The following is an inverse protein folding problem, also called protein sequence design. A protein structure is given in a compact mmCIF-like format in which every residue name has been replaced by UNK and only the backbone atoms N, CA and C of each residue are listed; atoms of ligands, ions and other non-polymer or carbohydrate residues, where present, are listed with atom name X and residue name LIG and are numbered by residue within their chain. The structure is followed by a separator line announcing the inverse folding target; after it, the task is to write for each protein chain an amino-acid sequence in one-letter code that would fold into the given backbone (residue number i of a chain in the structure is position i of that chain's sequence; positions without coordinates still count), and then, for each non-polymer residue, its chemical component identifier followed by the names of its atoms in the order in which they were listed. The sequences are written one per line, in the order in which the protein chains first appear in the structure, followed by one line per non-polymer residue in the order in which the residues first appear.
data_IF_119843754574
#
_entry.id   IF_119843754574
#
_cell.length_a   1.000
_cell.length_b   1.000
_cell.length_c   1.000
_cell.angle_alpha   90.00
_cell.angle_beta   90.00
_cell.angle_gamma   90.00
#
_symmetry.space_group_name_H-M   'P 1'
#
loop_
_entity.id
_entity.type
_entity.pdbx_description
1 polymer ?
#
# COMPACT_ATOMS: atom_id res chain seq x y z
N UNK A 1 -28.06 -75.39 -33.62
CA UNK A 1 -28.95 -74.22 -32.90
C UNK A 1 -26.98 -73.47 -32.09
N UNK A 2 -25.77 -74.27 -32.48
CA UNK A 2 -24.63 -73.85 -31.83
C UNK A 2 -24.37 -72.90 -32.49
N UNK A 3 -24.37 -72.72 -34.31
CA UNK A 3 -23.47 -71.61 -35.17
C UNK A 3 -24.58 -70.48 -34.80
N UNK A 4 -25.25 -70.22 -34.84
CA UNK A 4 -26.29 -69.01 -34.44
C UNK A 4 -25.68 -68.58 -32.99
N UNK A 5 -25.50 -69.36 -32.24
CA UNK A 5 -24.92 -68.68 -30.74
C UNK A 5 -23.71 -68.20 -30.43
N UNK A 6 -22.68 -68.98 -31.05
CA UNK A 6 -21.36 -68.53 -31.45
C UNK A 6 -21.16 -67.32 -32.44
N UNK A 7 -21.97 -66.55 -33.75
CA UNK A 7 -22.26 -66.00 -34.27
C UNK A 7 -22.90 -64.72 -33.59
N UNK A 8 -23.51 -64.67 -32.65
CA UNK A 8 -24.14 -64.13 -32.15
C UNK A 8 -22.95 -62.78 -30.60
N UNK A 9 -22.72 -64.28 -29.99
CA UNK A 9 -21.48 -63.50 -29.33
C UNK A 9 -20.70 -63.05 -29.61
N UNK A 10 -20.05 -62.82 -30.88
CA UNK A 10 -18.66 -62.50 -31.64
C UNK A 10 -19.55 -61.24 -32.45
N UNK A 11 -20.39 -61.08 -32.90
CA UNK A 11 -20.98 -59.63 -33.46
C UNK A 11 -21.23 -59.25 -31.78
N UNK A 12 -21.58 -59.53 -30.66
CA UNK A 12 -22.10 -58.61 -29.81
C UNK A 12 -20.46 -58.26 -28.89
N UNK A 13 -19.52 -58.73 -28.92
CA UNK A 13 -18.24 -58.36 -28.48
C UNK A 13 -17.62 -57.19 -29.96
N UNK A 14 -17.86 -57.68 -30.93
CA UNK A 14 -17.39 -56.40 -31.74
C UNK A 14 -18.11 -55.25 -31.67
N UNK A 15 -19.46 -55.20 -31.30
CA UNK A 15 -20.42 -54.08 -31.49
C UNK A 15 -19.86 -53.38 -29.52
N UNK A 16 -19.69 -54.01 -28.40
CA UNK A 16 -19.48 -53.74 -27.18
C UNK A 16 -17.87 -52.84 -27.74
N UNK A 17 -16.66 -53.87 -28.47
CA UNK A 17 -15.39 -52.67 -28.74
C UNK A 17 -16.14 -51.40 -29.13
N UNK A 18 -16.81 -51.38 -30.06
CA UNK A 18 -17.10 -50.36 -31.34
C UNK A 18 -17.61 -49.39 -30.10
N UNK A 19 -18.52 -49.59 -29.31
CA UNK A 19 -19.22 -48.23 -27.99
C UNK A 19 -17.61 -48.48 -26.93
N UNK A 20 -17.08 -49.08 -26.74
CA UNK A 20 -16.03 -48.62 -25.82
C UNK A 20 -14.89 -47.33 -26.46
N UNK A 21 -14.27 -47.79 -27.77
CA UNK A 21 -13.94 -47.24 -28.37
C UNK A 21 -14.09 -45.40 -29.08
N UNK A 22 -15.71 -45.49 -29.29
CA UNK A 22 -16.90 -44.61 -29.41
C UNK A 22 -16.93 -43.65 -28.38
N UNK A 23 -16.40 -44.24 -26.90
CA UNK A 23 -16.90 -44.06 -25.52
C UNK A 23 -15.58 -42.88 -24.94
N UNK A 24 -14.29 -43.75 -25.51
CA UNK A 24 -12.91 -43.34 -25.42
C UNK A 24 -12.22 -41.83 -26.76
N UNK A 25 -13.20 -41.71 -27.70
CA UNK A 25 -12.96 -41.59 -28.57
C UNK A 25 -13.63 -39.91 -27.82
N UNK A 26 -14.67 -39.70 -27.67
CA UNK A 26 -15.49 -38.70 -26.99
C UNK A 26 -14.73 -38.40 -25.94
N UNK A 27 -14.21 -38.81 -25.23
CA UNK A 27 -13.66 -38.77 -24.19
C UNK A 27 -12.28 -37.97 -24.15
N UNK A 28 -11.62 -38.15 -25.06
CA UNK A 28 -10.31 -37.63 -25.38
C UNK A 28 -11.15 -36.29 -26.89
N UNK A 29 -11.80 -36.47 -27.52
CA UNK A 29 -12.03 -35.53 -27.73
C UNK A 29 -12.52 -33.96 -26.65
N UNK A 30 -13.45 -34.24 -26.04
CA UNK A 30 -13.58 -33.69 -24.75
C UNK A 30 -12.29 -33.21 -23.99
N UNK A 31 -11.54 -33.85 -23.50
CA UNK A 31 -10.24 -33.67 -23.11
C UNK A 31 -9.51 -32.03 -24.05
N UNK A 32 -9.46 -32.66 -25.10
CA UNK A 32 -8.74 -31.89 -26.15
C UNK A 32 -9.66 -30.60 -25.89
N UNK A 33 -11.12 -30.15 -26.32
CA UNK A 33 -11.85 -29.57 -26.34
C UNK A 33 -11.80 -28.43 -24.79
N UNK A 34 -11.75 -29.39 -23.35
CA UNK A 34 -11.22 -28.42 -22.30
C UNK A 34 -10.11 -27.86 -22.30
N UNK A 35 -9.00 -28.22 -22.45
CA UNK A 35 -7.64 -27.86 -22.98
C UNK A 35 -7.28 -26.38 -23.91
N UNK A 36 -8.64 -25.53 -24.84
CA UNK A 36 -8.43 -24.77 -25.70
C UNK A 36 -9.37 -23.93 -25.27
N UNK A 37 -9.93 -23.49 -24.47
CA UNK A 37 -10.73 -22.77 -24.31
C UNK A 37 -9.36 -21.18 -23.82
N UNK A 38 -8.57 -20.32 -24.57
CA UNK A 38 -7.83 -19.75 -24.09
C UNK A 38 -8.90 -18.90 -23.23
N UNK A 39 -7.96 -18.60 -21.86
CA UNK A 39 -8.47 -17.39 -20.73
C UNK A 39 -7.96 -16.50 -21.52
N UNK A 40 -8.60 -15.72 -22.47
CA UNK A 40 -8.48 -14.60 -22.71
C UNK A 40 -8.44 -13.36 -21.38
N UNK A 41 -7.18 -13.44 -20.92
CA UNK A 41 -7.32 -12.50 -19.64
C UNK A 41 -7.15 -10.96 -20.26
N UNK A 42 -8.23 -10.54 -20.50
CA UNK A 42 -8.99 -9.32 -20.31
C UNK A 42 -8.29 -8.44 -19.39
N UNK A 43 -6.87 -7.88 -19.08
CA UNK A 43 -6.40 -6.75 -18.68
C UNK A 43 -7.96 -5.70 -18.32
N UNK A 44 -9.01 -5.99 -17.67
CA UNK A 44 -9.43 -4.88 -17.01
C UNK A 44 -8.28 -4.47 -16.44
N UNK A 45 -8.02 -2.70 -17.11
CA UNK A 45 -7.55 -1.48 -16.07
C UNK A 45 -8.44 -2.21 -14.92
N UNK A 46 -8.06 -2.10 -13.62
CA UNK A 46 -8.69 -1.92 -12.68
C UNK A 46 -9.09 -0.25 -12.79
N UNK A 47 -10.42 -0.30 -12.85
CA UNK A 47 -11.27 0.29 -12.75
C UNK A 47 -10.99 0.55 -10.82
N UNK A 48 -10.53 1.46 -10.79
CA UNK A 48 -10.69 2.03 -9.17
C UNK A 48 -11.86 2.75 -9.74
N UNK A 49 -12.72 1.63 -9.28
CA UNK A 49 -13.99 2.14 -8.89
C UNK A 49 -13.83 2.73 -7.78
N UNK A 50 -14.23 4.06 -8.15
CA UNK A 50 -13.84 5.87 -7.64
C UNK A 50 -14.21 5.30 -6.46
N UNK A 51 -12.92 4.92 -5.92
CA UNK A 51 -13.32 4.96 -3.91
C UNK A 51 -12.75 6.70 -3.83
N UNK A 52 -13.98 7.02 -4.74
CA UNK A 52 -14.52 8.64 -4.10
C UNK A 52 -14.33 8.36 -2.88
N UNK A 53 -12.98 8.59 -1.93
CA UNK A 53 -13.05 9.11 -0.76
C UNK A 53 -14.12 10.14 -0.72
N UNK A 54 -15.10 9.80 -0.14
CA UNK A 54 -16.20 10.91 -0.50
C UNK A 54 -15.32 12.40 0.23
N UNK A 55 -15.02 13.38 -0.19
CA UNK A 55 -14.10 14.59 0.51
C UNK A 55 -15.55 14.71 1.77
N UNK A 56 -15.09 14.91 3.16
CA UNK A 56 -15.06 14.79 4.01
C UNK A 56 -16.06 16.23 4.24
N UNK A 57 -17.07 16.64 4.07
CA UNK A 57 -18.02 17.94 4.28
C UNK A 57 -17.63 18.11 5.79
N UNK A 58 -16.97 19.78 5.77
CA UNK A 58 -16.45 20.11 7.07
C UNK A 58 -17.68 20.41 7.78
N UNK A 59 -17.61 20.75 9.66
CA UNK A 59 -18.56 21.01 10.03
C UNK A 59 -18.30 21.82 11.27
N UNK A 60 -18.69 22.71 12.06
CA UNK A 60 -18.65 23.44 13.02
C UNK A 60 -17.83 22.87 14.19
N UNK A 61 -17.60 21.49 14.54
CA UNK A 61 -17.27 20.50 15.50
C UNK A 61 -16.30 20.41 15.13
N UNK A 62 -15.90 20.44 14.19
CA UNK A 62 -14.22 20.21 13.38
C UNK A 62 -13.03 21.22 14.26
N UNK A 63 -11.70 20.57 14.02
CA UNK A 63 -10.58 21.77 14.45
C UNK A 63 -10.06 22.14 13.95
N UNK A 64 -10.50 23.27 13.28
CA UNK A 64 -9.85 24.44 12.07
C UNK A 64 -9.80 25.88 12.36
N UNK A 65 -8.43 26.87 11.61
CA UNK A 65 -8.87 28.09 11.60
C UNK A 65 -9.96 29.01 11.36
N UNK A 66 -10.32 29.70 12.53
CA UNK A 66 -11.78 29.83 12.49
C UNK A 66 -11.43 31.77 11.26
N UNK A 67 -10.40 31.83 10.85
CA UNK A 67 -10.44 33.17 9.24
C UNK A 67 -9.60 32.32 8.01
N UNK A 68 -9.58 31.46 8.09
CA UNK A 68 -8.88 30.73 6.81
C UNK A 68 -9.75 29.65 5.97
N UNK A 69 -9.35 29.50 4.85
CA UNK A 69 -9.75 28.56 4.05
C UNK A 69 -8.86 28.70 2.64
N UNK A 70 -8.54 27.37 2.48
CA UNK A 70 -7.30 26.74 1.77
C UNK A 70 -8.50 26.11 0.20
N UNK A 71 -7.49 26.66 -0.76
CA UNK A 71 -8.09 27.10 -2.07
C UNK A 71 -6.99 26.28 -2.87
N UNK A 72 -7.60 25.35 -3.49
CA UNK A 72 -6.91 24.77 -4.80
C UNK A 72 -7.53 25.15 -6.34
N UNK A 73 -7.20 26.00 -6.96
CA UNK A 73 -7.10 26.27 -8.19
C UNK A 73 -7.12 24.75 -9.30
N UNK A 74 -8.34 24.76 -10.49
CA UNK A 74 -8.14 23.49 -11.05
C UNK A 74 -6.91 24.27 -12.07
N UNK A 75 -6.40 22.66 -12.76
CA UNK A 75 -5.14 22.53 -13.65
C UNK A 75 -5.60 24.14 -14.58
N UNK A 76 -6.22 24.34 -15.35
CA UNK A 76 -6.04 25.31 -15.98
C UNK A 76 -5.80 26.69 -15.60
N UNK A 77 -6.58 27.29 -14.73
CA UNK A 77 -6.64 28.31 -14.16
C UNK A 77 -5.26 28.38 -13.12
N UNK A 78 -4.19 27.32 -12.84
CA UNK A 78 -3.54 27.43 -11.94
C UNK A 78 -2.29 27.86 -12.70
N UNK A 79 -1.12 28.84 -12.02
CA UNK A 79 0.01 29.31 -12.77
C UNK A 79 0.88 28.93 -11.33
N UNK A 80 2.65 29.09 -11.87
CA UNK A 80 3.42 29.12 -10.98
C UNK A 80 3.69 30.21 -10.21
N UNK A 81 3.74 31.09 -9.02
CA UNK A 81 3.67 31.93 -8.33
C UNK A 81 2.37 33.09 -9.16
N UNK A 82 1.29 32.81 -9.37
CA UNK A 82 0.20 33.08 -10.24
C UNK A 82 -0.25 34.21 -9.21
N UNK A 83 -0.72 35.38 -9.43
CA UNK A 83 -1.44 36.31 -8.63
C UNK A 83 -3.19 36.24 -8.72
N UNK A 84 -3.73 35.53 -8.25
CA UNK A 84 -4.96 35.65 -8.06
C UNK A 84 -5.66 36.74 -6.85
N UNK A 85 -6.84 36.80 -7.25
CA UNK A 85 -7.61 38.40 -6.60
C UNK A 85 -9.05 37.87 -6.36
N UNK A 86 -9.34 38.46 -6.04
CA UNK A 86 -10.84 37.82 -4.86
C UNK A 86 -12.16 37.79 -6.07
N UNK A 87 -11.90 38.76 -7.10
CA UNK A 87 -13.07 39.26 -7.81
C UNK A 87 -12.43 38.06 -9.15
N UNK A 88 -11.30 37.30 -9.44
CA UNK A 88 -11.31 36.12 -10.52
C UNK A 88 -12.01 34.74 -9.87
N UNK A 89 -12.68 34.93 -8.87
CA UNK A 89 -13.43 33.62 -8.35
C UNK A 89 -14.89 34.12 -9.00
N UNK A 90 -15.43 34.58 -9.14
CA UNK A 90 -16.47 35.16 -9.50
C UNK A 90 -17.73 34.77 -8.76
N UNK A 91 -17.58 35.26 -7.94
CA UNK A 91 -18.74 34.53 -6.32
C UNK A 91 -19.46 35.08 -6.05
N UNK A 92 -20.48 35.49 -5.19
CA UNK A 92 -20.83 36.07 -3.87
C UNK A 92 -19.83 36.54 -2.90
N UNK A 93 -18.95 37.63 -3.02
CA UNK A 93 -18.11 38.14 -2.09
C UNK A 93 -18.24 38.41 -0.27
N UNK A 94 -19.80 38.84 -0.47
CA UNK A 94 -21.06 39.40 0.58
C UNK A 94 -20.78 38.01 1.43
N UNK A 95 -21.73 37.44 0.88
CA UNK A 95 -21.77 35.80 1.32
C UNK A 95 -20.81 34.91 1.46
N UNK A 96 -19.52 35.33 0.71
CA UNK A 96 -18.64 34.22 1.32
C UNK A 96 -17.74 34.92 1.90
N UNK A 97 -18.41 35.91 3.09
CA UNK A 97 -17.61 36.91 4.14
C UNK A 97 -16.21 37.26 3.79
N UNK A 98 -15.88 37.28 2.40
CA UNK A 98 -14.79 37.80 1.68
C UNK A 98 -14.25 39.45 2.05
N UNK A 99 -15.59 40.05 2.05
CA UNK A 99 -15.87 41.74 2.88
C UNK A 99 -16.67 41.94 3.33
N UNK A 100 -16.23 42.94 4.73
CA UNK A 100 -16.36 43.42 5.67
C UNK A 100 -17.32 44.77 5.79
N UNK A 101 -18.60 44.43 5.02
CA UNK A 101 -19.25 45.98 4.74
C UNK A 101 -19.81 47.31 5.82
N UNK A 102 -19.20 46.77 7.37
CA UNK A 102 -20.19 46.95 8.16
C UNK A 102 -18.69 47.94 8.85
N UNK A 103 -17.47 47.86 8.21
CA UNK A 103 -16.20 48.53 9.75
C UNK A 103 -16.38 50.15 9.82
N UNK A 104 -16.75 50.03 10.54
CA UNK A 104 -16.42 52.06 10.48
C UNK A 104 -15.01 51.97 11.62
N UNK A 105 -14.16 52.98 11.05
CA UNK A 105 -13.00 53.10 11.39
C UNK A 105 -12.47 53.05 12.61
N UNK A 106 -11.32 51.61 13.40
CA UNK A 106 -11.05 51.71 14.27
C UNK A 106 -9.69 50.47 14.20
N UNK A 107 -8.25 51.23 14.10
CA UNK A 107 -7.02 51.03 13.73
C UNK A 107 -6.21 51.86 13.98
N UNK A 108 -6.23 52.41 15.20
CA UNK A 108 -4.90 52.69 16.37
C UNK A 108 -4.44 52.12 17.45
N UNK A 109 -3.94 51.22 16.80
CA UNK A 109 -3.66 50.53 18.66
C UNK A 109 -2.59 49.10 17.64
N UNK A 110 -1.41 48.68 17.87
CA UNK A 110 -0.40 47.98 17.24
C UNK A 110 -0.08 46.73 17.96
N UNK A 111 -1.72 46.08 17.74
CA UNK A 111 -1.90 44.08 17.84
C UNK A 111 -1.38 43.97 16.38
N UNK A 112 -0.54 42.59 16.44
CA UNK A 112 -0.18 41.93 15.62
C UNK A 112 -0.69 40.93 15.79
N UNK A 113 -1.74 40.90 16.49
CA UNK A 113 -2.57 39.61 16.09
C UNK A 113 -3.64 39.16 15.03
N UNK A 114 -4.04 41.05 14.55
CA UNK A 114 -5.21 41.29 13.62
C UNK A 114 -4.17 40.69 12.29
N UNK A 115 -5.27 40.09 11.96
CA UNK A 115 -4.82 39.99 10.19
C UNK A 115 -4.91 41.02 9.22
N UNK A 116 -4.03 41.28 8.11
CA UNK A 116 -4.19 42.26 7.22
C UNK A 116 -5.52 42.22 6.43
N UNK A 117 -6.22 41.02 6.54
CA UNK A 117 -7.64 40.89 5.98
C UNK A 117 -8.77 41.47 6.97
N UNK A 118 -8.43 41.41 8.16
CA UNK A 118 -9.60 42.18 9.14
C UNK A 118 -8.90 43.91 9.42
N UNK A 119 -7.68 44.53 8.78
CA UNK A 119 -7.25 45.37 8.57
C UNK A 119 -7.75 46.61 7.77
N UNK A 120 -7.83 45.53 7.11
CA UNK A 120 -8.83 46.34 5.11
C UNK A 120 -9.76 46.24 4.89
N UNK A 121 -10.68 45.26 5.62
CA UNK A 121 -12.15 44.64 5.36
C UNK A 121 -12.30 44.00 4.04
N UNK A 122 -11.19 43.56 3.66
CA UNK A 122 -10.99 42.76 2.37
C UNK A 122 -10.13 41.50 2.82
N UNK A 123 -11.19 40.36 2.20
CA UNK A 123 -9.79 39.26 2.28
C UNK A 123 -8.36 39.16 1.89
N UNK A 124 -7.61 38.54 2.15
CA UNK A 124 -5.98 38.57 1.70
C UNK A 124 -6.43 37.27 1.07
N UNK A 125 -5.43 37.25 -0.29
CA UNK A 125 -5.23 35.89 -0.71
C UNK A 125 -4.14 35.70 -1.07
N UNK A 126 -2.99 34.27 -0.72
CA UNK A 126 -1.49 34.49 -0.61
C UNK A 126 -1.74 32.99 -1.20
N UNK A 127 -0.43 32.31 -2.09
CA UNK A 127 -0.01 31.75 -2.76
C UNK A 127 0.98 30.77 -1.79
N UNK A 128 0.29 29.72 -1.41
CA UNK A 128 1.28 28.71 -0.38
C UNK A 128 2.01 27.91 -0.94
N UNK A 129 2.08 27.64 -2.35
CA UNK A 129 3.07 26.78 -2.91
C UNK A 129 3.68 27.94 -4.01
N UNK A 130 4.75 28.49 -3.35
CA UNK A 130 5.57 29.05 -4.31
C UNK A 130 7.06 28.06 -5.07
N UNK A 131 6.75 28.44 -6.28
CA UNK A 131 7.99 27.95 -7.12
C UNK A 131 9.18 29.15 -6.96
N UNK A 132 10.67 28.86 -6.52
CA UNK A 132 11.49 30.00 -7.05
C UNK A 132 12.17 30.13 -7.86
N UNK A 133 12.20 29.23 -8.82
CA UNK A 133 12.66 28.80 -9.79
C UNK A 133 12.18 27.56 -10.78
N UNK A 134 10.99 28.32 -11.34
CA UNK A 134 9.78 27.42 -12.26
C UNK A 134 10.07 27.06 -13.59
N UNK A 135 11.91 27.83 -14.24
CA UNK A 135 12.31 27.65 -15.58
C UNK A 135 13.31 26.44 -15.62
N UNK A 136 13.40 26.09 -13.93
CA UNK A 136 15.04 24.61 -13.88
C UNK A 136 14.45 23.88 -12.96
N UNK A 137 13.03 23.18 -12.56
CA UNK A 137 12.97 22.19 -12.14
C UNK A 137 12.19 21.29 -12.81
N UNK A 138 13.00 20.10 -13.04
CA UNK A 138 12.04 18.91 -14.22
C UNK A 138 11.61 18.19 -13.37
N UNK A 139 10.60 18.60 -11.63
CA UNK A 139 10.05 17.99 -10.77
C UNK A 139 8.43 18.38 -11.00
N UNK A 140 7.92 19.64 -11.40
CA UNK A 140 6.82 20.18 -11.88
C UNK A 140 6.46 20.27 -13.22
N UNK A 141 5.34 20.04 -13.48
CA UNK A 141 5.04 20.21 -15.13
C UNK A 141 3.57 20.73 -15.05
N UNK A 142 4.17 22.38 -15.75
CA UNK A 142 3.11 23.28 -15.68
C UNK A 142 1.78 22.58 -16.23
N UNK A 143 1.51 21.99 -17.02
CA UNK A 143 0.51 21.33 -17.45
C UNK A 143 -0.84 20.81 -16.01
N UNK A 144 0.42 20.27 -15.26
CA UNK A 144 -0.51 19.15 -14.21
C UNK A 144 -0.27 20.09 -13.03
N UNK A 145 0.20 21.03 -12.61
CA UNK A 145 0.52 22.16 -11.57
C UNK A 145 -0.80 22.49 -10.92
N UNK A 146 -1.59 22.34 -9.96
CA UNK A 146 -2.27 22.58 -9.21
C UNK A 146 -1.48 23.89 -8.15
N UNK A 147 -2.33 25.35 -8.62
CA UNK A 147 -2.28 26.13 -8.07
C UNK A 147 -2.82 26.33 -6.05
N UNK A 148 -2.22 26.65 -5.13
CA UNK A 148 -2.79 25.77 -3.68
C UNK A 148 -2.81 27.54 -3.17
N UNK A 149 -3.98 28.35 -2.85
CA UNK A 149 -4.18 29.39 -2.22
C UNK A 149 -4.76 29.29 -0.20
N UNK A 150 -4.14 30.60 0.44
CA UNK A 150 -4.89 30.67 1.66
C UNK A 150 -5.42 32.11 1.36
N UNK A 151 -6.72 32.19 1.76
CA UNK A 151 -7.40 33.17 1.68
C UNK A 151 -7.94 33.28 3.38
N UNK A 152 -7.32 34.67 3.71
CA UNK A 152 -7.63 35.11 5.12
C UNK A 152 -8.93 36.19 5.03
N UNK A 153 -10.23 35.87 5.97
CA UNK A 153 -11.17 35.96 5.92
C UNK A 153 -11.14 37.50 6.89
N UNK A 154 -11.87 38.20 6.26
CA UNK A 154 -11.70 39.84 7.14
C UNK A 154 -12.82 39.55 8.70
N UNK A 155 -13.66 38.75 8.53
CA UNK A 155 -14.39 38.25 9.67
C UNK A 155 -14.16 37.14 9.89
N UNK A 156 -14.00 36.80 11.54
CA UNK A 156 -13.50 35.51 12.09
C UNK A 156 -14.95 34.87 12.41
N UNK A 157 -14.29 33.78 12.22
CA UNK A 157 -15.87 32.75 12.54
C UNK A 157 -15.84 31.44 12.05
N UNK A 158 -16.20 29.79 12.62
CA UNK A 158 -16.11 28.90 11.85
C UNK A 158 -17.14 29.12 10.83
N UNK A 159 -18.78 29.49 11.25
CA UNK A 159 -19.45 29.74 10.61
C UNK A 159 -19.05 30.58 8.78
N UNK A 160 -18.50 31.77 9.36
CA UNK A 160 -17.95 32.79 8.47
C UNK A 160 -16.54 31.39 7.21
N UNK A 161 -16.20 30.60 7.69
CA UNK A 161 -15.21 29.86 7.06
C UNK A 161 -15.94 29.13 6.22
N UNK A 162 -17.36 28.57 6.60
CA UNK A 162 -18.29 27.49 6.14
C UNK A 162 -19.13 28.07 4.71
N UNK A 163 -19.43 29.17 4.66
CA UNK A 163 -19.87 29.99 4.42
C UNK A 163 -19.10 30.51 2.92
N UNK A 164 -18.02 30.74 3.19
CA UNK A 164 -16.82 31.11 2.20
C UNK A 164 -16.95 30.02 1.47
N UNK A 165 -16.27 28.59 1.93
CA UNK A 165 -16.32 27.34 1.10
C UNK A 165 -17.38 27.46 0.43
N UNK A 166 -18.56 27.34 0.87
CA UNK A 166 -19.97 27.25 0.06
C UNK A 166 -19.79 28.04 -1.16
N UNK A 167 -19.68 29.19 -1.20
CA UNK A 167 -19.58 30.03 -2.51
C UNK A 167 -18.79 29.66 -3.12
N UNK A 168 -17.21 29.59 -2.47
CA UNK A 168 -16.21 29.18 -3.62
C UNK A 168 -15.95 28.13 -4.22
N UNK A 169 -16.75 27.01 -3.66
CA UNK A 169 -17.33 25.64 -3.95
C UNK A 169 -18.21 26.12 -5.39
N UNK A 170 -18.61 27.15 -6.09
CA UNK A 170 -19.54 27.26 -6.63
C UNK A 170 -18.41 28.08 -7.97
N UNK A 171 -17.14 28.40 -7.77
CA UNK A 171 -16.58 28.96 -8.89
C UNK A 171 -15.95 27.93 -9.93
N UNK A 172 -16.02 28.08 -11.21
CA UNK A 172 -15.51 27.72 -12.27
C UNK A 172 -13.95 27.53 -12.24
N UNK A 173 -13.37 28.01 -11.38
CA UNK A 173 -11.97 28.19 -11.29
C UNK A 173 -11.53 27.61 -10.19
N UNK A 174 -12.01 27.13 -9.32
CA UNK A 174 -12.03 26.30 -8.04
C UNK A 174 -11.98 24.81 -7.68
N UNK A 175 -11.32 24.29 -7.60
CA UNK A 175 -11.25 22.63 -7.55
C UNK A 175 -11.57 22.28 -6.54
N UNK A 176 -10.90 22.72 -5.34
CA UNK A 176 -11.56 22.57 -4.36
C UNK A 176 -11.53 23.64 -2.58
N UNK A 177 -12.19 23.83 -2.20
CA UNK A 177 -11.77 24.99 -1.18
C UNK A 177 -12.13 24.51 0.21
N UNK A 178 -11.39 24.25 1.50
CA UNK A 178 -11.34 23.32 2.74
C UNK A 178 -10.99 24.50 3.45
N UNK A 179 -11.40 24.32 5.10
CA UNK A 179 -10.85 24.77 6.31
C UNK A 179 -9.36 24.62 6.24
N UNK A 180 -8.65 25.95 6.61
CA UNK A 180 -7.38 25.35 7.70
C UNK A 180 -7.56 24.32 8.67
N UNK A 181 -7.36 23.03 8.58
CA UNK A 181 -7.14 22.42 9.34
C UNK A 181 -6.41 22.39 10.71
N UNK A 182 -6.41 22.06 12.40
CA UNK A 182 -5.56 22.27 12.55
C UNK A 182 -4.78 20.75 13.30
N UNK A 183 -3.16 20.59 13.16
CA UNK A 183 -2.69 19.77 12.99
C UNK A 183 -2.24 19.53 14.79
N UNK A 184 -3.46 18.67 15.58
CA UNK A 184 -3.04 18.07 16.84
C UNK A 184 -1.55 17.61 17.15
N UNK A 185 -0.65 18.13 18.26
CA UNK A 185 0.13 17.23 18.65
C UNK A 185 -0.07 16.35 18.90
N UNK A 186 0.03 14.82 18.46
CA UNK A 186 0.51 13.50 19.44
C UNK A 186 1.00 13.46 20.37
N UNK A 187 -0.03 12.98 21.37
CA UNK A 187 0.85 12.89 22.83
C UNK A 187 1.88 11.58 22.24
N UNK A 188 2.93 11.63 22.81
CA UNK A 188 4.24 10.76 22.24
C UNK A 188 4.00 9.31 23.06
N UNK A 189 3.87 8.50 22.24
CA UNK A 189 3.40 7.39 22.71
C UNK A 189 4.59 6.27 22.60
N UNK A 190 5.05 5.67 23.96
CA UNK A 190 6.05 5.05 24.74
C UNK A 190 5.34 3.82 24.70
N UNK A 191 5.91 2.71 24.30
CA UNK A 191 5.82 1.70 25.00
C UNK A 191 6.24 0.74 26.51
N UNK A 192 5.20 0.52 27.68
CA UNK A 192 5.76 0.14 29.05
C UNK A 192 6.35 -0.99 29.14
N UNK A 193 6.52 -1.66 28.07
CA UNK A 193 7.19 -3.21 27.49
C UNK A 193 8.49 -3.32 28.54
N UNK A 194 9.09 -4.26 29.13
CA UNK A 194 9.93 -4.55 30.60
C UNK A 194 11.18 -4.60 29.81
N UNK A 195 11.34 -4.92 28.24
CA UNK A 195 13.05 -5.20 27.48
C UNK A 195 12.83 -3.69 26.88
N UNK A 196 12.03 -2.76 26.69
CA UNK A 196 11.88 -2.00 25.33
C UNK A 196 12.88 -1.26 25.35
N UNK A 197 13.01 -0.23 26.41
CA UNK A 197 13.68 0.69 27.14
C UNK A 197 15.63 0.42 26.98
N UNK A 198 15.80 -1.05 26.92
CA UNK A 198 16.79 -1.14 27.56
C UNK A 198 17.22 -2.34 26.45
N UNK A 199 16.49 -3.16 25.97
CA UNK A 199 17.24 -4.43 25.20
C UNK A 199 16.88 -3.90 23.29
N UNK A 200 15.99 -2.87 23.67
CA UNK A 200 15.56 -2.90 21.96
C UNK A 200 15.99 -1.71 20.93
N UNK A 201 17.31 -1.64 20.88
CA UNK A 201 18.18 -0.33 20.10
C UNK A 201 17.33 0.03 18.73
N UNK A 202 17.33 -1.72 18.03
CA UNK A 202 16.72 -1.39 16.64
C UNK A 202 15.55 -0.88 16.57
N UNK A 203 14.77 -0.28 17.64
CA UNK A 203 12.95 0.38 17.48
C UNK A 203 13.95 1.85 18.07
N UNK A 204 14.76 1.96 19.21
CA UNK A 204 14.58 3.18 20.06
C UNK A 204 16.49 4.15 19.49
N UNK A 205 17.21 3.49 19.52
CA UNK A 205 18.48 3.46 19.32
C UNK A 205 19.49 4.81 17.97
N UNK A 206 20.17 5.25 18.04
CA UNK A 206 20.73 6.25 16.94
C UNK A 206 20.83 5.50 15.44
N UNK A 207 21.07 4.42 15.58
CA UNK A 207 21.14 3.16 14.37
C UNK A 207 19.74 2.52 14.20
N UNK A 208 19.04 3.03 14.83
CA UNK A 208 17.42 2.36 14.67
C UNK A 208 16.12 2.86 14.15
N UNK A 209 15.04 2.09 13.84
CA UNK A 209 14.17 2.84 12.40
C UNK A 209 13.07 3.67 12.98
N UNK A 210 13.77 4.90 13.71
CA UNK A 210 12.81 5.81 14.98
C UNK A 210 11.32 5.23 14.89
N UNK A 211 11.17 4.04 15.43
CA UNK A 211 9.99 3.21 15.81
C UNK A 211 8.56 4.16 16.32
N UNK A 212 8.92 4.96 17.28
CA UNK A 212 8.04 5.55 18.10
C UNK A 212 7.87 7.01 17.72
N UNK A 213 8.64 7.51 16.84
CA UNK A 213 7.60 8.54 15.71
C UNK A 213 6.59 8.33 15.06
N UNK A 214 6.99 6.94 14.72
CA UNK A 214 5.68 5.99 13.31
C UNK A 214 4.64 5.77 14.58
N UNK A 215 4.49 5.43 15.82
CA UNK A 215 3.56 4.91 16.36
C UNK A 215 2.84 6.07 17.19
N UNK A 216 3.35 7.39 16.46
CA UNK A 216 2.46 8.38 17.40
C UNK A 216 1.30 9.09 15.86
N UNK A 217 2.20 8.44 14.75
CA UNK A 217 1.21 8.34 13.62
C UNK A 217 0.19 7.09 13.87
N UNK A 218 0.71 6.16 13.62
CA UNK A 218 -0.05 4.57 13.56
C UNK A 218 1.24 3.94 14.19
N UNK A 219 0.39 2.96 14.66
CA UNK A 219 0.90 1.49 15.72
C UNK A 219 1.09 0.52 14.66
N UNK A 220 0.20 0.24 13.46
CA UNK A 220 -0.56 -0.36 12.91
C UNK A 220 -1.86 -1.02 13.31
N UNK A 221 -2.03 -1.78 12.21
CA UNK A 221 -3.90 -2.50 12.37
C UNK A 221 -3.76 -3.47 12.26
N UNK A 222 -4.56 -4.47 13.36
CA UNK A 222 -4.52 -6.08 13.59
C UNK A 222 -4.94 -6.33 12.59
N UNK A 223 -6.15 -5.62 11.31
CA UNK A 223 -6.75 -6.09 9.90
C UNK A 223 -5.41 -6.00 8.61
N UNK A 224 -3.93 -5.66 9.40
CA UNK A 224 -3.18 -5.46 8.45
C UNK A 224 -2.02 -7.29 8.51
N UNK A 225 -2.12 -7.75 7.54
CA UNK A 225 -1.47 -9.21 7.57
C UNK A 225 0.07 -9.26 7.35
N UNK A 226 0.56 -9.84 8.05
CA UNK A 226 2.35 -10.08 7.53
C UNK A 226 2.40 -11.47 7.82
N UNK A 227 3.22 -11.90 6.24
CA UNK A 227 3.40 -13.42 5.96
C UNK A 227 4.60 -13.48 6.33
N UNK A 228 5.27 -14.86 7.39
CA UNK A 228 6.11 -15.21 7.85
C UNK A 228 6.71 -16.38 7.50
N UNK A 229 7.64 -16.53 6.62
CA UNK A 229 8.34 -17.53 5.48
C UNK A 229 9.51 -18.33 6.69
N UNK A 230 8.86 -18.95 7.76
CA UNK A 230 9.58 -19.54 8.75
C UNK A 230 9.30 -20.92 8.93
N UNK A 231 10.00 -21.74 9.68
CA UNK A 231 10.11 -23.05 10.18
C UNK A 231 9.23 -23.13 10.83
N UNK A 232 8.46 -22.15 11.98
CA UNK A 232 7.31 -22.08 12.62
C UNK A 232 7.41 -21.31 13.85
N UNK A 233 6.87 -21.05 14.69
CA UNK A 233 6.47 -19.97 15.93
C UNK A 233 6.01 -20.69 17.71
N UNK A 234 6.51 -20.28 17.88
CA UNK A 234 5.62 -20.43 19.53
C UNK A 234 4.14 -19.46 19.20
N UNK A 235 3.30 -19.85 18.88
CA UNK A 235 1.90 -19.09 18.94
C UNK A 235 1.62 -18.78 20.02
N UNK A 236 1.59 -19.41 21.45
CA UNK A 236 1.06 -19.58 22.82
C UNK A 236 2.14 -18.64 23.68
N UNK A 237 2.88 -18.29 22.93
CA UNK A 237 3.72 -17.14 24.06
C UNK A 237 3.27 -15.82 23.86
N UNK A 238 3.18 -16.02 25.57
CA UNK A 238 2.45 -14.88 26.22
C UNK A 238 2.67 -13.13 25.35
N UNK A 239 3.56 -12.78 24.94
CA UNK A 239 3.89 -11.79 24.27
C UNK A 239 3.25 -11.94 22.84
N UNK A 240 2.78 -13.18 22.31
CA UNK A 240 2.23 -13.14 20.84
C UNK A 240 0.63 -13.45 21.03
N UNK A 241 0.61 -14.10 21.68
CA UNK A 241 -0.90 -14.49 21.97
C UNK A 241 -1.91 -13.92 21.07
N UNK A 242 -2.84 -14.36 20.50
CA UNK A 242 -3.53 -13.75 20.15
C UNK A 242 -3.37 -13.06 18.31
N UNK A 243 -1.70 -12.77 18.59
CA UNK A 243 -1.07 -12.67 16.92
C UNK A 243 -1.38 -13.17 15.77
N UNK A 244 -1.55 -14.65 15.97
CA UNK A 244 -1.41 -15.53 14.73
C UNK A 244 -3.00 -15.88 14.40
N UNK A 245 -3.28 -15.41 13.11
CA UNK A 245 -4.53 -15.87 12.40
C UNK A 245 -5.09 -17.03 12.15
N UNK A 246 -4.16 -18.29 12.15
CA UNK A 246 -4.31 -19.48 11.53
C UNK A 246 -3.37 -20.27 12.68
N UNK A 247 -3.91 -21.11 13.24
CA UNK A 247 -2.96 -22.57 13.63
C UNK A 247 -2.45 -23.38 12.87
N UNK A 248 -1.30 -23.82 12.90
CA UNK A 248 -0.91 -25.02 12.06
C UNK A 248 0.39 -24.92 10.98
N UNK A 249 0.96 -24.10 11.44
CA UNK A 249 2.17 -24.98 11.03
C UNK A 249 3.26 -25.12 12.25
N UNK A 250 4.23 -25.66 12.98
CA UNK A 250 5.33 -26.27 13.24
C UNK A 250 5.51 -27.02 12.96
N UNK A 251 6.91 -26.73 11.74
CA UNK A 251 7.72 -27.90 11.62
C UNK A 251 8.70 -27.96 11.55
N UNK A 252 9.11 -28.22 13.41
CA UNK A 252 10.73 -28.15 13.98
C UNK A 252 10.48 -27.12 14.76
N UNK A 253 12.02 -26.73 14.80
CA UNK A 253 12.09 -25.70 15.63
C UNK A 253 12.14 -24.13 15.48
N UNK A 254 10.93 -23.75 16.52
CA UNK A 254 10.15 -22.95 16.39
C UNK A 254 10.89 -21.78 16.42
N UNK A 255 11.98 -21.49 17.70
CA UNK A 255 12.44 -20.03 18.24
C UNK A 255 13.45 -19.37 17.13
N UNK A 256 13.34 -19.40 16.43
CA UNK A 256 14.25 -18.47 15.75
C UNK A 256 12.75 -17.42 14.43
N UNK A 257 11.54 -18.40 14.24
CA UNK A 257 10.20 -17.58 14.08
C UNK A 257 9.44 -17.19 14.97
N UNK A 258 9.55 -17.63 16.11
CA UNK A 258 9.47 -17.13 17.56
C UNK A 258 10.23 -15.50 17.55
N UNK A 259 11.74 -15.61 17.60
CA UNK A 259 11.92 -14.58 17.84
C UNK A 259 12.08 -13.40 16.62
N UNK A 260 11.33 -13.64 15.41
CA UNK A 260 10.93 -12.86 14.25
C UNK A 260 9.80 -12.28 14.28
N UNK A 261 8.93 -13.57 14.89
CA UNK A 261 7.30 -12.67 15.16
C UNK A 261 6.98 -11.81 16.39
N UNK A 262 8.14 -11.85 17.20
CA UNK A 262 8.20 -10.89 18.58
C UNK A 262 8.74 -9.34 17.58
N UNK A 263 9.74 -9.37 16.50
CA UNK A 263 10.20 -8.03 16.50
C UNK A 263 9.18 -7.24 15.09
N UNK A 264 8.27 -8.28 14.55
CA UNK A 264 7.30 -8.01 13.65
C UNK A 264 6.30 -7.29 14.84
N UNK A 265 5.75 -8.13 15.65
CA UNK A 265 4.47 -7.87 16.50
C UNK A 265 4.14 -8.32 17.41
N UNK A 266 5.08 -8.38 18.73
CA UNK A 266 5.08 -8.60 20.21
C UNK A 266 3.81 -7.53 20.39
N UNK A 267 3.21 -8.05 21.38
CA UNK A 267 2.18 -7.13 22.05
C UNK A 267 2.85 -6.23 22.84
N UNK A 268 2.83 -4.94 22.51
CA UNK A 268 3.32 -3.83 22.82
C UNK A 268 2.49 -3.52 24.08
N UNK A 269 2.94 -2.64 25.03
CA UNK A 269 1.76 -2.13 26.11
C UNK A 269 1.65 -2.90 27.33
N UNK A 270 1.94 -4.20 27.13
CA UNK A 270 1.31 -5.29 28.39
C UNK A 270 2.25 -5.42 29.45
N UNK A 271 3.42 -4.49 29.97
CA UNK A 271 4.39 -4.88 30.83
C UNK A 271 5.05 -5.86 31.05
N UNK A 272 5.34 -6.57 29.45
CA UNK A 272 5.89 -7.46 29.80
C UNK A 272 7.07 -8.23 28.55
N UNK A 273 8.07 -8.49 28.10
CA UNK A 273 8.76 -9.09 27.12
C UNK A 273 8.90 -7.74 25.92
N UNK A 274 8.55 -7.47 25.25
CA UNK A 274 9.11 -6.65 23.87
C UNK A 274 8.32 -5.82 23.42
N UNK A 275 8.41 -5.06 22.80
CA UNK A 275 7.58 -4.33 21.74
C UNK A 275 7.78 -4.10 20.26
N UNK A 276 7.00 -5.26 19.50
CA UNK A 276 6.70 -5.40 18.22
C UNK A 276 6.77 -4.04 17.42
N UNK A 277 7.36 -3.72 15.99
CA UNK A 277 7.08 -2.44 15.59
C UNK A 277 5.80 -2.73 15.13
N UNK A 278 5.39 -3.61 14.38
CA UNK A 278 3.53 -3.29 14.49
C UNK A 278 2.81 -3.80 15.28
N UNK A 279 1.74 -3.64 15.62
CA UNK A 279 0.29 -4.54 16.04
C UNK A 279 -0.45 -5.34 14.75
N UNK A 280 0.30 -5.65 13.82
CA UNK A 280 -0.11 -6.53 12.65
C UNK A 280 -0.62 -8.16 12.97
N UNK A 281 -1.53 -8.57 12.63
CA UNK A 281 -1.73 -10.06 12.71
C UNK A 281 -0.68 -10.96 11.52
N UNK A 282 -0.59 -11.74 12.24
CA UNK A 282 0.88 -12.35 11.55
C UNK A 282 0.26 -13.86 10.80
N UNK A 283 0.71 -14.98 10.04
CA UNK A 283 0.73 -16.11 9.70
C UNK A 283 1.98 -16.53 8.76
N UNK A 284 2.26 -17.81 9.48
CA UNK A 284 3.02 -18.52 9.37
C UNK A 284 2.87 -18.67 8.10
N UNK A 285 3.84 -19.23 7.50
CA UNK A 285 4.13 -19.49 5.61
C UNK A 285 5.35 -20.68 5.62
N UNK A 286 5.01 -21.82 4.85
CA UNK A 286 6.07 -22.60 4.86
C UNK A 286 7.38 -22.43 4.10
N UNK A 287 8.43 -22.33 4.39
CA UNK A 287 9.75 -22.27 3.88
C UNK A 287 10.63 -23.32 3.23
N UNK A 288 9.71 -24.74 3.14
CA UNK A 288 10.44 -25.83 2.29
C UNK A 288 9.94 -25.67 0.82
N UNK A 289 11.02 -26.39 -0.14
CA UNK A 289 10.90 -26.36 -1.29
C UNK A 289 9.67 -26.39 -1.71
N UNK A 290 8.68 -27.55 -1.89
CA UNK A 290 7.42 -27.96 -2.46
C UNK A 290 6.43 -27.23 -1.79
N UNK A 291 6.79 -26.59 -0.60
CA UNK A 291 5.68 -25.52 0.10
C UNK A 291 5.91 -23.79 -0.20
N UNK A 292 6.88 -23.60 -1.04
CA UNK A 292 7.23 -22.04 -1.51
C UNK A 292 6.15 -21.84 -2.49
N UNK A 293 5.74 -22.39 -3.90
CA UNK A 293 4.39 -21.91 -4.49
C UNK A 293 3.36 -21.94 -3.63
N UNK A 294 3.23 -22.97 -2.50
CA UNK A 294 1.93 -22.71 -1.99
C UNK A 294 1.89 -22.05 -0.85
N UNK A 295 3.06 -21.58 -0.36
CA UNK A 295 2.61 -20.55 0.65
C UNK A 295 2.74 -18.97 0.03
N UNK A 296 3.13 -18.72 -1.16
CA UNK A 296 3.28 -17.66 -1.94
C UNK A 296 1.42 -17.41 -2.11
N UNK A 297 1.16 -18.72 -2.61
CA UNK A 297 -0.58 -18.79 -3.16
C UNK A 297 -1.24 -18.33 -1.78
N UNK A 298 -1.09 -19.27 -0.90
CA UNK A 298 -1.66 -19.15 0.87
C UNK A 298 -1.26 -17.20 1.20
N UNK A 299 -0.48 -16.70 0.72
CA UNK A 299 -0.34 -15.44 1.45
C UNK A 299 -0.93 -14.83 0.60
N UNK A 300 -1.36 -14.94 -0.44
CA UNK A 300 -2.20 -13.95 -1.50
C UNK A 300 -4.10 -14.22 -1.29
N UNK A 301 -3.94 -15.57 -0.87
CA UNK A 301 -5.76 -15.97 -0.73
C UNK A 301 -5.96 -15.62 0.76
N UNK A 302 -5.31 -15.12 1.71
CA UNK A 302 -5.09 -14.60 3.10
C UNK A 302 -5.43 -13.47 3.25
N UNK A 303 -4.86 -12.25 1.67
CA UNK A 303 -4.92 -10.69 1.95
C UNK A 303 -3.56 -10.37 2.85
N UNK A 304 -2.42 -11.33 2.54
CA UNK A 304 -1.20 -11.11 3.16
C UNK A 304 -0.60 -9.78 2.31
N UNK A 305 -0.13 -8.54 2.66
CA UNK A 305 0.81 -7.86 1.64
C UNK A 305 1.92 -7.81 1.86
N UNK A 306 2.73 -8.13 3.24
CA UNK A 306 3.85 -8.23 2.85
C UNK A 306 4.50 -9.71 3.69
N UNK A 307 5.56 -10.54 3.33
CA UNK A 307 5.99 -11.31 3.79
C UNK A 307 7.73 -11.21 4.12
N UNK A 308 8.06 -11.53 5.04
CA UNK A 308 9.43 -11.82 5.72
C UNK A 308 9.81 -12.78 5.54
N UNK A 309 10.69 -13.07 5.00
CA UNK A 309 11.93 -14.55 4.80
C UNK A 309 13.16 -14.07 4.90
N UNK A 310 13.22 -14.23 6.35
CA UNK A 310 14.61 -14.54 7.28
C UNK A 310 15.21 -15.77 7.06
N UNK A 311 16.01 -15.98 5.73
CA UNK A 311 16.06 -17.45 5.29
C UNK A 311 17.08 -17.12 4.25
N UNK A 312 17.80 -18.28 3.36
CA UNK A 312 18.74 -18.17 2.63
C UNK A 312 18.73 -19.57 2.18
N UNK A 313 19.15 -19.55 0.55
CA UNK A 313 19.45 -21.14 -0.05
C UNK A 313 20.13 -20.75 -1.20
N UNK A 314 21.17 -21.53 -1.36
CA UNK A 314 22.71 -21.62 -2.48
C UNK A 314 22.20 -22.92 -3.22
N UNK A 315 21.53 -23.46 -3.12
CA UNK A 315 21.13 -24.68 -3.76
C UNK A 315 20.52 -24.56 -4.92
N UNK A 316 20.80 -25.06 -6.08
CA UNK A 316 19.83 -25.24 -6.98
C UNK A 316 19.38 -23.61 -8.05
N UNK A 317 20.32 -22.78 -7.26
CA UNK A 317 20.51 -20.99 -8.33
C UNK A 317 19.15 -20.13 -8.58
N UNK A 318 18.49 -20.16 -9.35
CA UNK A 318 17.33 -19.83 -9.07
C UNK A 318 16.62 -20.71 -9.63
N UNK A 319 15.07 -21.37 -9.32
CA UNK A 319 14.58 -22.02 -8.78
C UNK A 319 13.05 -21.19 -9.97
N UNK A 320 12.94 -21.52 -11.43
CA UNK A 320 12.14 -21.10 -12.05
C UNK A 320 10.38 -21.38 -11.08
N UNK A 321 9.78 -21.61 -10.75
CA UNK A 321 8.52 -21.57 -10.23
C UNK A 321 8.58 -21.03 -9.13
N UNK A 322 9.56 -20.33 -8.27
CA UNK A 322 9.84 -19.85 -7.06
C UNK A 322 9.41 -18.44 -7.40
N UNK A 323 10.32 -18.25 -8.93
CA UNK A 323 10.31 -16.89 -9.73
C UNK A 323 8.73 -16.29 -10.42
N UNK A 324 8.34 -17.52 -10.71
CA UNK A 324 7.02 -17.14 -11.10
C UNK A 324 6.05 -16.90 -10.00
N UNK A 325 6.14 -17.55 -8.88
CA UNK A 325 5.01 -17.85 -7.53
C UNK A 325 5.19 -16.12 -7.17
N UNK A 326 6.80 -15.91 -7.09
CA UNK A 326 7.01 -14.53 -6.89
C UNK A 326 5.92 -13.21 -7.27
N UNK A 327 6.58 -13.47 -8.69
CA UNK A 327 5.93 -12.11 -10.08
C UNK A 327 4.52 -12.39 -9.83
N UNK A 328 3.70 -13.54 -9.83
CA UNK A 328 2.34 -13.56 -9.26
C UNK A 328 1.74 -13.19 -8.03
N UNK A 329 2.81 -12.77 -6.85
CA UNK A 329 2.02 -12.21 -5.46
C UNK A 329 2.11 -11.11 -5.91
N UNK A 330 1.35 -9.74 -5.73
CA UNK A 330 1.54 -8.29 -6.11
C UNK A 330 1.95 -8.06 -4.37
N UNK A 331 1.86 -8.11 -3.46
CA UNK A 331 2.56 -8.30 -2.05
C UNK A 331 4.13 -7.95 -2.34
N UNK A 332 4.89 -7.53 -1.59
CA UNK A 332 6.11 -7.18 -1.21
C UNK A 332 7.00 -8.43 -0.16
N UNK A 333 7.60 -9.27 -0.73
CA UNK A 333 8.54 -10.23 -0.27
C UNK A 333 10.08 -9.60 0.01
N UNK A 334 10.15 -9.40 1.66
CA UNK A 334 11.66 -8.97 2.24
C UNK A 334 11.94 -9.90 2.58
N UNK A 335 13.67 -9.91 2.38
CA UNK A 335 14.19 -11.35 2.37
C UNK A 335 15.40 -10.30 3.21
N UNK A 336 16.24 -11.47 4.17
CA UNK A 336 17.55 -11.12 4.36
C UNK A 336 18.63 -11.39 3.09
N UNK A 337 19.52 -10.57 3.21
CA UNK A 337 20.45 -10.56 2.55
C UNK A 337 21.42 -12.09 3.01
N UNK A 338 21.51 -12.63 4.23
CA UNK A 338 22.19 -13.71 4.43
C UNK A 338 23.58 -13.29 5.32
N UNK A 339 24.18 -14.06 5.93
CA UNK A 339 24.90 -14.04 7.27
C UNK A 339 26.59 -14.47 6.48
N UNK A 340 26.98 -14.31 5.75
CA UNK A 340 27.71 -14.85 4.76
C UNK A 340 29.20 -13.44 4.28
N UNK A 341 28.79 -12.24 4.53
CA UNK A 341 29.92 -11.52 4.45
C UNK A 341 30.02 -10.94 2.85
N UNK A 342 29.26 -11.72 2.33
CA UNK A 342 29.26 -12.02 0.83
C UNK A 342 28.47 -10.43 0.32
N UNK A 343 28.92 -10.23 -0.72
CA UNK A 343 28.28 -8.96 -1.72
C UNK A 343 27.27 -10.37 -2.62
N UNK A 344 26.38 -10.05 -2.58
CA UNK A 344 25.32 -10.87 -3.03
C UNK A 344 24.18 -10.38 -4.23
N UNK A 345 24.75 -9.01 -4.81
CA UNK A 345 24.74 -8.27 -5.97
C UNK A 345 25.49 -8.87 -7.28
N UNK A 346 26.67 -9.58 -6.53
CA UNK A 346 27.69 -10.75 -7.28
C UNK A 346 27.04 -12.11 -7.96
N UNK A 347 26.65 -11.92 -8.72
CA UNK A 347 26.14 -13.19 -9.45
C UNK A 347 26.46 -14.67 -9.17
N UNK A 348 28.11 -15.03 -8.64
CA UNK A 348 28.45 -16.14 -8.05
C UNK A 348 28.15 -16.17 -6.67
N UNK A 349 27.95 -15.13 -5.85
CA UNK A 349 27.62 -15.40 -4.42
C UNK A 349 25.87 -14.85 -4.14
N UNK A 350 25.23 -14.81 -5.00
CA UNK A 350 23.61 -14.57 -4.40
C UNK A 350 23.17 -15.66 -3.76
N UNK A 351 22.34 -15.20 -3.16
CA UNK A 351 21.36 -15.84 -2.24
C UNK A 351 19.99 -15.65 -2.86
N UNK A 352 19.35 -16.72 -2.34
CA UNK A 352 17.90 -16.72 -3.13
C UNK A 352 17.03 -16.92 -1.64
N UNK A 353 15.28 -16.23 -1.05
CA UNK A 353 14.81 -15.34 -2.23
C UNK A 353 15.64 -14.26 -2.71
N UNK A 354 16.07 -13.45 -1.59
CA UNK A 354 16.73 -11.91 -1.90
C UNK A 354 17.58 -11.72 -3.35
N UNK A 355 18.22 -12.87 -4.16
CA UNK A 355 18.86 -12.53 -5.15
C UNK A 355 17.22 -12.52 -6.66
N UNK A 356 16.39 -12.87 -6.18
CA UNK A 356 14.87 -12.72 -7.34
C UNK A 356 15.13 -10.84 -7.77
N UNK A 357 15.38 -10.46 -6.79
CA UNK A 357 15.34 -8.81 -6.98
C UNK A 357 16.00 -8.46 -8.40
N UNK A 358 16.94 -8.97 -8.75
CA UNK A 358 17.84 -8.91 -9.54
C UNK A 358 18.02 -9.84 -10.98
N UNK A 359 16.62 -10.85 -10.52
CA UNK A 359 16.06 -11.76 -11.99
C UNK A 359 15.17 -11.39 -12.75
N UNK A 360 15.26 -11.77 -14.06
CA UNK A 360 13.96 -11.35 -15.07
C UNK A 360 13.88 -12.87 -15.49
N UNK A 361 12.50 -13.13 -15.80
CA UNK A 361 11.86 -14.65 -16.11
C UNK A 361 11.95 -14.27 -17.43
N UNK A 362 12.88 -15.06 -17.98
CA UNK A 362 13.11 -14.41 -19.55
C UNK A 362 11.78 -14.89 -20.81
N UNK A 363 12.32 -14.39 -21.49
CA UNK A 363 11.68 -14.68 -22.61
C UNK A 363 11.73 -15.65 -23.36
N UNK A 364 10.52 -15.99 -23.91
CA UNK A 364 10.13 -17.81 -24.39
C UNK A 364 10.15 -17.32 -26.42
N UNK A 365 10.37 -18.14 -26.67
CA UNK A 365 9.85 -17.95 -28.59
C UNK A 365 9.54 -19.83 -28.66
N UNK A 366 8.48 -19.44 -29.74
CA UNK A 366 8.50 -20.84 -30.46
C UNK A 366 8.41 -20.70 -31.76
N UNK A 367 8.82 -21.86 -32.70
CA UNK A 367 9.13 -21.33 -33.95
C UNK A 367 9.42 -20.07 -34.48
N UNK A 368 10.06 -19.10 -33.71
CA UNK A 368 10.36 -17.24 -33.80
C UNK A 368 8.92 -16.62 -33.59
N UNK A 369 7.98 -17.23 -32.89
CA UNK A 369 7.23 -16.38 -32.48
C UNK A 369 7.05 -16.39 -30.95
N UNK A 370 7.24 -15.15 -30.20
CA UNK A 370 6.89 -14.91 -29.05
C UNK A 370 5.64 -15.32 -28.52
N UNK A 371 5.83 -16.09 -27.77
CA UNK A 371 5.15 -16.62 -26.76
C UNK A 371 5.23 -16.42 -25.18
N UNK A 372 6.19 -15.60 -24.68
CA UNK A 372 6.32 -15.08 -23.41
C UNK A 372 7.18 -14.29 -23.41
N UNK A 373 6.63 -12.81 -23.34
CA UNK A 373 7.70 -11.64 -22.85
C UNK A 373 8.90 -11.75 -21.66
N UNK A 374 9.67 -11.57 -21.74
CA UNK A 374 10.49 -11.17 -20.34
C UNK A 374 9.93 -10.21 -19.26
N UNK A 375 10.11 -10.94 -18.01
CA UNK A 375 9.23 -9.89 -16.67
C UNK A 375 9.71 -10.23 -15.64
N UNK A 376 10.92 -8.85 -15.44
CA UNK A 376 11.36 -8.37 -14.68
C UNK A 376 10.83 -9.05 -12.96
N UNK A 377 11.35 -9.25 -12.09
CA UNK A 377 10.78 -9.53 -10.42
C UNK A 377 10.77 -7.86 -9.83
N UNK A 378 9.82 -7.69 -9.14
CA UNK A 378 9.69 -5.99 -9.07
C UNK A 378 9.70 -5.96 -7.36
N UNK A 379 8.99 -6.96 -7.04
CA UNK A 379 8.25 -7.21 -5.29
C UNK A 379 9.14 -8.02 -4.28
N UNK A 380 10.56 -8.11 -4.39
CA UNK A 380 11.65 -8.65 -3.89
C UNK A 380 12.23 -7.16 -3.35
N UNK A 381 12.48 -7.22 -2.28
CA UNK A 381 13.47 -6.51 -1.26
C UNK A 381 14.34 -7.40 -0.21
N UNK A 382 15.55 -6.53 -0.45
CA UNK A 382 16.96 -7.27 0.04
C UNK A 382 17.26 -6.44 1.29
N UNK A 383 17.15 -7.25 2.68
CA UNK A 383 17.73 -5.81 3.85
C UNK A 383 18.93 -6.74 4.23
N UNK A 384 20.33 -6.17 4.31
CA UNK A 384 21.22 -6.24 5.00
C UNK A 384 21.98 -5.27 5.89
N UNK A 385 22.69 -5.86 6.89
CA UNK A 385 23.68 -4.85 7.70
C UNK A 385 23.91 -3.61 6.97
N UNK A 386 24.07 -2.40 7.25
CA UNK A 386 24.59 -1.38 6.44
C UNK A 386 26.18 -1.59 7.93
N UNK A 387 27.23 -1.53 6.78
CA UNK A 387 28.67 -1.90 7.66
C UNK A 387 29.10 -0.38 8.29
#
# INVERSE_FOLDING_TARGET
MEKNKMRNETFFKRQWKIAVMALLFIVLVASILYTTIPTIAYAKEVDFAENTIQRRIPTLNDDFDDSKVIVVLNQKNSKYNGVVRIEDFKIDVEKASLVNTQQTERLDRGDDSVTDAVKTGQAVVTDLFRVDNAKSSSLVRESEFFQILSIDLPIRGKEKVLEAIAELEKSEIVYSAEPDYRYETIDLWVPNDTNYATNQWGLTGTNGIQAANTWDMTRGLADIRVGLFETGAQQNHPDLNGRFLAPNFTLGNADHGTHVAGIVGAISNNNQGVAGVSQSNMMLLNRNSNDFVDSMARAANNNIWVINASYEYTSGGVIENHAVAIHNYQGLLVCAAGNSTADIDNATNRRYPAGYSAYTIPRKTFLGIETQPARPITNVITVGSID
#
